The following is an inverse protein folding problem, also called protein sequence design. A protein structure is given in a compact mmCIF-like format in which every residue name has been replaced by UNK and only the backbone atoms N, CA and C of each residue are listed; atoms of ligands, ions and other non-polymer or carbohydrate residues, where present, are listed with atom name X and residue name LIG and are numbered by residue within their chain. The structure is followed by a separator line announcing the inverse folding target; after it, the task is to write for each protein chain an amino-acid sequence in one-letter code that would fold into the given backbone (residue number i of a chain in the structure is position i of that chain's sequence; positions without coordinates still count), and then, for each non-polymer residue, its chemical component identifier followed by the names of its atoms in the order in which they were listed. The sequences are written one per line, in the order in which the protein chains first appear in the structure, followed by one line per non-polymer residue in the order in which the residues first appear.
data_IF_394401740266
#
_entry.id   IF_394401740266
#
_cell.length_a   1.000
_cell.length_b   1.000
_cell.length_c   1.000
_cell.angle_alpha   90.00
_cell.angle_beta   90.00
_cell.angle_gamma   90.00
#
_symmetry.space_group_name_H-M   'P 1'
#
loop_
_entity.id
_entity.type
_entity.pdbx_description
1 polymer ?
#
# COMPACT_ATOMS: atom_id res chain seq x y z
N UNK A 1 -9.44 -4.73 -31.78
CA UNK A 1 -8.59 -3.52 -31.29
C UNK A 1 -7.45 -3.36 -30.94
N UNK A 2 -6.58 -2.99 -31.51
CA UNK A 2 -4.99 -2.85 -30.87
C UNK A 2 -4.46 -1.93 -29.68
N UNK A 3 -4.53 -2.46 -28.60
CA UNK A 3 -4.16 -1.70 -27.45
C UNK A 3 -3.10 -1.19 -27.59
N UNK A 4 -3.00 0.19 -27.03
CA UNK A 4 -1.86 0.85 -27.09
C UNK A 4 -1.44 0.38 -25.49
N UNK A 5 -0.17 0.06 -25.83
CA UNK A 5 0.80 -0.67 -24.61
C UNK A 5 0.74 1.20 -24.33
N UNK A 6 0.81 1.66 -23.29
CA UNK A 6 1.46 3.03 -22.73
C UNK A 6 3.36 2.57 -22.77
N UNK A 7 3.73 2.79 -23.58
CA UNK A 7 5.47 2.74 -23.02
C UNK A 7 5.94 3.69 -22.21
N UNK A 8 5.94 2.64 -20.94
CA UNK A 8 6.95 3.25 -19.86
C UNK A 8 8.32 4.41 -20.23
N UNK A 9 8.16 5.60 -20.46
CA UNK A 9 9.63 6.58 -21.33
C UNK A 9 10.60 5.98 -20.16
N UNK A 10 11.72 5.62 -21.30
CA UNK A 10 13.04 5.12 -20.58
C UNK A 10 13.51 6.09 -19.57
N UNK A 11 13.71 5.90 -18.53
CA UNK A 11 14.33 6.72 -16.76
C UNK A 11 15.63 7.82 -17.66
N UNK A 12 15.42 9.04 -17.66
CA UNK A 12 15.90 9.83 -18.20
C UNK A 12 17.02 9.78 -16.86
N UNK A 13 18.60 9.51 -17.21
CA UNK A 13 19.73 9.18 -17.09
C UNK A 13 20.61 10.66 -17.60
N UNK A 14 20.94 11.10 -16.80
CA UNK A 14 21.59 12.09 -17.48
C UNK A 14 23.03 12.05 -18.10
N UNK A 15 24.33 12.66 -18.34
CA UNK A 15 25.50 12.15 -18.60
C UNK A 15 26.24 12.02 -17.43
N UNK A 16 26.64 10.36 -17.32
CA UNK A 16 27.42 9.96 -16.37
C UNK A 16 26.44 9.31 -15.18
N UNK A 17 27.25 8.24 -14.19
CA UNK A 17 25.98 8.18 -12.98
C UNK A 17 26.08 8.62 -12.03
N UNK A 18 25.20 9.45 -11.14
CA UNK A 18 24.80 9.71 -10.50
C UNK A 18 25.23 8.98 -9.23
N UNK A 19 25.53 9.41 -7.67
CA UNK A 19 25.91 8.56 -6.46
C UNK A 19 24.40 7.72 -6.16
N UNK A 20 22.91 9.10 -6.14
CA UNK A 20 22.03 8.36 -5.77
C UNK A 20 21.27 8.77 -7.15
N UNK A 21 20.27 7.82 -7.24
CA UNK A 21 19.24 8.45 -7.88
C UNK A 21 17.59 7.96 -7.17
N UNK A 22 17.14 9.49 -7.64
CA UNK A 22 15.64 9.07 -6.63
C UNK A 22 14.39 9.28 -7.75
N UNK A 23 13.72 7.73 -7.46
CA UNK A 23 12.40 7.61 -8.09
C UNK A 23 11.04 8.52 -7.30
N UNK A 24 11.05 9.19 -7.96
CA UNK A 24 9.50 10.15 -7.45
C UNK A 24 8.18 9.22 -7.97
N UNK A 25 7.17 9.08 -7.25
CA UNK A 25 5.77 8.76 -7.36
C UNK A 25 4.96 9.54 -6.62
N UNK A 26 4.23 10.10 -7.67
CA UNK A 26 3.18 11.23 -7.54
C UNK A 26 2.11 10.47 -6.72
N UNK A 27 1.26 11.24 -6.17
CA UNK A 27 -0.28 10.86 -5.68
C UNK A 27 -1.39 10.95 -7.16
N UNK A 28 -2.42 10.89 -6.91
CA UNK A 28 -4.08 10.73 -8.22
C UNK A 28 -4.09 12.02 -8.33
N UNK A 29 -4.18 12.20 -9.86
CA UNK A 29 -4.06 13.41 -10.59
C UNK A 29 -3.02 14.25 -10.10
N UNK A 30 -1.45 13.98 -9.92
CA UNK A 30 -0.33 14.76 -9.73
C UNK A 30 0.54 14.14 -10.94
N UNK A 31 0.65 12.91 -10.99
CA UNK A 31 0.97 12.30 -12.25
C UNK A 31 1.31 13.06 -13.61
N UNK A 32 2.39 13.01 -14.13
CA UNK A 32 1.56 13.65 -15.30
C UNK A 32 3.08 12.96 -16.50
N UNK A 33 2.86 13.21 -18.05
CA UNK A 33 3.80 11.78 -19.06
C UNK A 33 5.21 12.69 -18.93
N UNK A 34 5.63 13.80 -18.55
CA UNK A 34 6.94 14.12 -18.57
C UNK A 34 8.10 13.58 -17.07
N UNK A 35 8.39 12.43 -16.98
CA UNK A 35 9.10 12.06 -16.20
C UNK A 35 10.42 13.09 -15.22
N UNK A 36 10.46 14.31 -16.16
CA UNK A 36 11.57 15.17 -15.57
C UNK A 36 10.78 16.13 -14.79
N UNK A 37 9.01 16.31 -14.83
CA UNK A 37 8.55 17.57 -14.15
C UNK A 37 8.05 16.82 -12.57
N UNK A 38 9.08 18.15 -12.23
CA UNK A 38 8.83 18.73 -10.71
C UNK A 38 7.31 18.80 -10.14
N UNK A 39 6.07 18.68 -10.18
CA UNK A 39 4.61 18.65 -9.93
C UNK A 39 4.25 17.66 -8.35
N UNK A 40 3.45 18.72 -7.85
CA UNK A 40 2.86 18.15 -6.62
C UNK A 40 3.45 18.39 -5.62
N UNK A 41 3.01 17.11 -4.28
CA UNK A 41 3.96 16.89 -3.13
C UNK A 41 5.41 16.23 -3.52
N UNK A 42 5.65 15.56 -4.10
CA UNK A 42 6.91 14.94 -4.49
C UNK A 42 7.39 15.44 -5.68
N UNK A 43 7.19 16.27 -6.08
CA UNK A 43 8.12 17.59 -7.07
C UNK A 43 8.88 18.57 -6.38
N UNK A 44 7.77 18.96 -5.17
CA UNK A 44 8.33 19.95 -4.40
C UNK A 44 9.57 19.69 -3.39
N UNK A 45 9.41 18.17 -3.13
CA UNK A 45 10.70 17.54 -1.95
C UNK A 45 11.77 16.88 -3.30
N UNK A 46 11.84 16.52 -4.41
CA UNK A 46 12.63 16.40 -5.36
C UNK A 46 13.68 17.92 -5.73
N UNK A 47 12.78 18.74 -6.05
CA UNK A 47 13.14 19.98 -6.44
C UNK A 47 13.92 20.69 -5.24
N UNK A 48 13.96 20.39 -4.06
CA UNK A 48 15.12 20.78 -2.97
C UNK A 48 16.26 19.79 -2.80
N UNK A 49 15.95 18.85 -3.07
CA UNK A 49 16.89 17.49 -2.98
C UNK A 49 18.14 17.64 -4.52
N UNK A 50 17.39 18.21 -5.34
CA UNK A 50 18.30 18.60 -6.27
C UNK A 50 18.87 19.84 -6.17
N UNK A 51 18.27 20.94 -6.13
CA UNK A 51 18.68 22.00 -5.53
C UNK A 51 19.56 22.28 -4.52
N UNK A 52 19.78 21.48 -3.35
CA UNK A 52 20.79 21.09 -2.32
C UNK A 52 21.78 20.57 -2.86
N UNK A 53 22.02 19.47 -4.00
CA UNK A 53 22.93 18.54 -4.53
C UNK A 53 23.24 18.37 -5.96
N UNK A 54 23.09 19.50 -6.21
CA UNK A 54 22.66 19.66 -8.09
C UNK A 54 23.70 18.21 -8.57
N UNK A 55 24.97 18.18 -8.13
CA UNK A 55 26.18 17.10 -9.09
C UNK A 55 26.10 15.55 -8.40
N UNK A 56 24.96 15.68 -7.14
CA UNK A 56 25.26 14.32 -6.80
C UNK A 56 24.29 13.08 -6.96
N UNK A 57 23.02 14.15 -7.37
CA UNK A 57 21.55 13.48 -7.81
C UNK A 57 20.97 13.49 -8.35
N UNK A 58 20.37 12.69 -9.38
CA UNK A 58 19.45 12.84 -10.74
C UNK A 58 18.15 12.30 -10.27
N UNK A 59 17.02 12.42 -10.55
CA UNK A 59 15.87 12.06 -10.30
C UNK A 59 14.98 12.18 -11.25
N UNK A 60 13.86 11.67 -11.14
CA UNK A 60 12.48 11.58 -12.13
C UNK A 60 11.29 10.47 -11.37
N UNK A 61 10.24 11.64 -11.71
CA UNK A 61 8.79 10.66 -11.34
C UNK A 61 8.79 9.88 -12.48
N UNK A 62 7.44 9.06 -12.11
CA UNK A 62 7.01 7.55 -12.83
C UNK A 62 5.70 8.35 -13.54
N UNK A 63 5.99 8.15 -14.84
CA UNK A 63 4.54 8.57 -15.11
C UNK A 63 3.74 7.31 -15.21
N UNK A 64 2.59 7.74 -14.59
CA UNK A 64 1.20 6.62 -14.63
C UNK A 64 0.07 7.74 -14.61
N UNK A 65 -1.19 6.39 -14.41
CA UNK A 65 -2.11 7.25 -14.88
C UNK A 65 -3.13 7.87 -13.61
N UNK A 66 -2.50 7.20 -12.49
CA UNK A 66 -2.81 8.58 -11.16
C UNK A 66 -4.44 8.86 -11.01
N UNK A 67 -5.04 7.67 -11.46
CA UNK A 67 -6.17 8.09 -11.67
C UNK A 67 -6.90 7.04 -10.52
N UNK A 68 -8.44 7.56 -10.32
CA UNK A 68 -9.60 7.10 -9.59
C UNK A 68 -10.53 7.09 -10.24
N UNK A 69 -11.00 6.39 -10.85
CA UNK A 69 -12.10 5.97 -11.51
C UNK A 69 -12.80 7.16 -12.54
N UNK A 70 -11.42 8.06 -12.79
CA UNK A 70 -12.05 9.41 -13.27
C UNK A 70 -12.88 10.40 -12.20
N UNK A 71 -13.06 10.39 -11.15
CA UNK A 71 -13.47 11.15 -9.94
C UNK A 71 -12.65 12.51 -9.73
N UNK A 72 -11.30 12.31 -10.01
CA UNK A 72 -10.03 13.11 -9.48
C UNK A 72 -9.63 13.98 -10.42
N UNK A 73 -9.78 15.26 -10.53
CA UNK A 73 -9.15 15.84 -11.50
C UNK A 73 -7.81 15.62 -12.24
N UNK A 74 -7.01 15.83 -13.44
CA UNK A 74 -5.91 15.66 -13.34
C UNK A 74 -5.32 13.69 -13.46
N UNK A 75 -6.15 12.97 -12.83
CA UNK A 75 -6.23 11.67 -12.73
C UNK A 75 -7.13 11.21 -14.42
N UNK A 76 -6.45 10.09 -14.61
CA UNK A 76 -6.85 9.14 -16.01
C UNK A 76 -8.13 8.57 -15.34
N UNK A 77 -9.04 8.10 -16.52
CA UNK A 77 -9.82 7.53 -15.75
C UNK A 77 -10.29 5.97 -15.24
N UNK A 78 -8.97 5.37 -15.35
CA UNK A 78 -8.37 3.82 -14.87
C UNK A 78 -9.16 3.93 -13.20
N UNK A 79 -9.78 3.04 -12.86
CA UNK A 79 -10.14 2.40 -11.50
C UNK A 79 -8.54 2.70 -10.60
N UNK A 80 -8.76 3.22 -9.73
CA UNK A 80 -7.02 3.54 -8.38
C UNK A 80 -6.30 2.02 -8.29
N UNK A 81 -7.08 0.93 -7.81
CA UNK A 81 -6.11 -0.31 -8.02
C UNK A 81 -5.17 -0.36 -9.57
N UNK A 82 -5.73 0.23 -10.29
CA UNK A 82 -5.54 -0.22 -12.12
C UNK A 82 -4.23 0.49 -12.09
N UNK A 83 -4.62 1.63 -11.42
CA UNK A 83 -2.95 2.83 -11.52
C UNK A 83 -2.51 2.81 -10.88
N UNK A 84 -3.14 1.69 -9.29
CA UNK A 84 -1.55 1.83 -8.21
C UNK A 84 -0.69 0.42 -9.26
N UNK A 85 -1.26 -0.28 -9.68
CA UNK A 85 -0.70 -1.07 -10.20
C UNK A 85 0.29 -1.08 -11.01
N UNK A 86 -0.46 -0.15 -12.45
CA UNK A 86 0.42 0.76 -13.30
C UNK A 86 2.02 1.04 -12.77
N UNK A 87 1.60 1.94 -11.82
CA UNK A 87 2.90 3.13 -10.84
C UNK A 87 3.88 1.66 -10.29
N UNK A 88 3.40 0.64 -9.92
CA UNK A 88 4.24 -0.06 -9.28
C UNK A 88 4.69 -1.35 -10.48
N UNK A 89 4.62 -1.05 -11.59
CA UNK A 89 5.34 -1.82 -12.79
C UNK A 89 5.91 -0.78 -13.45
N UNK A 90 6.08 0.47 -13.13
CA UNK A 90 6.42 1.34 -13.56
C UNK A 90 7.75 2.31 -12.48
N UNK A 91 7.80 1.83 -11.15
CA UNK A 91 8.82 1.62 -9.91
C UNK A 91 9.99 0.42 -10.84
N UNK A 92 8.93 -0.46 -10.92
CA UNK A 92 10.00 -1.90 -11.47
C UNK A 92 10.74 -1.52 -12.38
N UNK A 93 10.26 -1.11 -13.63
CA UNK A 93 11.04 -0.57 -14.86
C UNK A 93 11.95 -0.23 -14.69
N UNK A 94 11.63 1.12 -13.93
CA UNK A 94 12.78 2.04 -13.21
C UNK A 94 14.02 1.39 -12.82
N UNK A 95 13.56 1.13 -11.56
CA UNK A 95 14.85 0.45 -10.58
C UNK A 95 15.68 -0.43 -11.53
N UNK A 96 15.21 -1.34 -12.69
CA UNK A 96 15.75 -2.42 -13.26
C UNK A 96 16.49 -1.55 -13.88
N UNK A 97 16.34 -0.39 -14.98
CA UNK A 97 16.70 0.31 -15.87
C UNK A 97 17.96 1.39 -15.68
N UNK A 98 17.93 1.82 -14.13
CA UNK A 98 18.63 2.90 -13.17
C UNK A 98 19.69 1.56 -13.41
N UNK A 99 19.95 0.58 -12.34
CA UNK A 99 20.63 -0.48 -11.76
C UNK A 99 21.33 -0.89 -13.33
N UNK A 100 20.21 -1.58 -14.39
CA UNK A 100 21.57 -1.61 -15.40
C UNK A 100 22.75 -0.89 -16.10
N UNK A 101 21.86 0.28 -15.93
CA UNK A 101 22.55 1.11 -16.81
C UNK A 101 24.32 1.94 -15.93
N UNK A 102 23.88 1.97 -14.83
CA UNK A 102 24.27 2.62 -13.31
C UNK A 102 24.66 1.91 -12.72
N UNK A 103 25.73 0.24 -12.52
CA UNK A 103 25.28 -0.41 -11.47
C UNK A 103 25.76 -0.13 -10.40
N UNK A 104 26.67 1.10 -10.36
CA UNK A 104 27.34 2.06 -8.40
C UNK A 104 26.29 2.77 -8.05
N UNK A 105 25.47 2.84 -9.25
CA UNK A 105 24.62 3.79 -7.81
C UNK A 105 23.41 3.32 -7.32
N UNK A 106 23.38 4.07 -6.49
CA UNK A 106 22.32 3.78 -5.22
C UNK A 106 20.61 3.88 -5.73
N UNK A 107 19.60 3.54 -5.30
CA UNK A 107 18.61 4.39 -5.43
C UNK A 107 17.46 4.25 -4.01
N UNK A 108 16.93 5.81 -3.91
CA UNK A 108 15.94 6.20 -3.18
C UNK A 108 14.60 6.32 -4.01
N UNK A 109 13.31 6.24 -2.89
CA UNK A 109 12.14 6.65 -3.34
C UNK A 109 11.63 7.46 -2.45
N UNK A 110 10.46 8.43 -3.14
CA UNK A 110 9.88 9.35 -2.66
C UNK A 110 8.28 9.22 -3.46
N UNK A 111 7.76 9.17 -2.43
CA UNK A 111 6.03 8.81 -2.86
C UNK A 111 5.04 9.56 -1.91
N UNK A 112 3.91 9.51 -2.65
CA UNK A 112 2.54 10.77 -2.06
C UNK A 112 1.53 9.82 -1.92
N UNK A 113 1.11 9.31 -1.12
CA UNK A 113 -0.91 8.73 -1.23
C UNK A 113 -0.63 7.50 -2.71
N UNK A 114 -1.55 7.73 -3.28
CA UNK A 114 -1.64 6.45 -4.22
C UNK A 114 -0.07 5.92 -4.72
N UNK A 115 0.64 6.76 -4.91
CA UNK A 115 1.77 6.56 -5.17
C UNK A 115 2.72 5.97 -4.06
N UNK A 116 2.70 6.55 -2.79
CA UNK A 116 3.17 5.60 -1.49
C UNK A 116 2.46 4.17 -1.35
N UNK A 117 1.58 3.88 -1.85
CA UNK A 117 1.12 2.36 -1.75
C UNK A 117 2.11 1.73 -2.97
N UNK A 118 2.25 2.41 -4.02
CA UNK A 118 3.13 1.28 -5.21
C UNK A 118 4.10 1.65 -4.70
N UNK A 119 4.82 2.79 -3.87
CA UNK A 119 6.28 2.01 -3.44
C UNK A 119 6.42 1.78 -2.48
N UNK A 120 5.05 1.66 -1.29
CA UNK A 120 5.17 0.59 -0.17
C UNK A 120 5.45 -0.62 -0.65
N UNK A 121 4.70 -1.15 -1.79
CA UNK A 121 4.79 -2.71 -2.74
C UNK A 121 6.13 -2.76 -2.82
N UNK A 122 6.46 -1.93 -4.04
CA UNK A 122 8.23 -2.41 -4.19
C UNK A 122 8.68 -2.79 -2.86
N UNK A 123 9.18 -1.64 -2.10
CA UNK A 123 10.14 -1.82 -0.76
C UNK A 123 9.56 -3.33 -0.15
N UNK A 124 8.43 -3.80 -0.22
CA UNK A 124 7.97 -4.57 0.39
C UNK A 124 8.55 -5.86 0.21
N UNK A 125 8.13 -6.06 -1.71
CA UNK A 125 8.89 -7.12 -2.29
C UNK A 125 10.35 -6.67 -2.42
N UNK A 126 11.07 -5.83 -2.33
CA UNK A 126 12.75 -5.37 -2.46
C UNK A 126 13.01 -6.32 -0.98
N UNK A 127 12.19 -5.78 0.03
CA UNK A 127 12.68 -5.80 1.70
C UNK A 127 12.79 -7.39 1.39
N UNK A 128 11.75 -8.18 1.31
CA UNK A 128 11.49 -9.75 1.06
C UNK A 128 12.78 -10.74 0.25
N UNK A 129 13.44 -10.02 -1.36
CA UNK A 129 14.27 -10.64 -1.66
C UNK A 129 13.63 -10.74 -3.14
N UNK A 130 12.33 -10.57 -3.26
CA UNK A 130 11.17 -10.71 -4.48
C UNK A 130 11.06 -9.73 -5.23
N UNK A 131 12.11 -8.22 -5.17
CA UNK A 131 11.81 -7.46 -5.83
C UNK A 131 12.46 -7.41 -6.99
N UNK A 132 12.62 -6.31 -8.21
CA UNK A 132 13.47 -6.55 -9.43
C UNK A 132 15.02 -6.17 -9.23
N UNK A 133 15.26 -5.40 -8.21
CA UNK A 133 16.42 -5.09 -7.44
C UNK A 133 16.92 -5.49 -6.24
N UNK A 134 18.00 -5.67 -5.89
CA UNK A 134 18.64 -6.31 -4.58
C UNK A 134 18.69 -5.48 -3.54
N UNK A 135 17.97 -5.87 -2.05
CA UNK A 135 17.92 -4.70 -0.93
C UNK A 135 19.02 -3.99 -0.85
N UNK A 136 20.33 -3.91 -1.48
CA UNK A 136 21.60 -3.17 -1.14
C UNK A 136 21.31 -2.35 -1.77
N UNK A 137 20.72 -2.17 -3.23
CA UNK A 137 20.26 -0.97 -4.22
C UNK A 137 19.96 -0.17 -3.29
N UNK A 138 18.46 -0.25 -2.52
CA UNK A 138 18.13 0.62 -2.04
C UNK A 138 18.86 1.67 -0.72
N UNK A 139 18.82 3.24 -1.73
CA UNK A 139 19.65 3.49 0.07
C UNK A 139 18.79 4.20 1.38
N UNK A 140 17.17 4.97 0.68
CA UNK A 140 16.20 4.85 1.39
C UNK A 140 15.34 5.11 0.68
N UNK A 141 14.01 5.36 1.53
CA UNK A 141 12.38 5.37 0.83
C UNK A 141 11.89 6.10 1.69
N UNK A 142 11.53 7.12 1.14
CA UNK A 142 10.20 8.07 2.04
C UNK A 142 8.83 8.27 1.31
N UNK A 143 8.11 7.58 2.48
CA UNK A 143 6.37 7.69 1.83
C UNK A 143 5.54 8.69 2.85
N UNK A 144 4.53 9.25 2.18
CA UNK A 144 3.57 9.87 2.71
C UNK A 144 2.61 9.56 2.22
N UNK A 145 1.11 10.13 3.42
CA UNK A 145 0.07 9.14 3.27
C UNK A 145 0.38 7.96 2.50
N UNK A 146 0.54 7.04 2.68
CA UNK A 146 0.60 5.48 2.81
C UNK A 146 -0.28 4.68 3.06
N UNK A 147 -1.18 4.66 1.82
CA UNK A 147 -2.60 3.55 2.32
C UNK A 147 -1.86 1.94 2.07
N UNK A 148 -1.14 1.57 2.42
CA UNK A 148 -0.79 0.35 2.88
C UNK A 148 0.01 0.56 4.37
N UNK A 149 -0.01 1.94 5.05
CA UNK A 149 0.58 2.08 6.07
C UNK A 149 0.34 0.55 7.02
N UNK A 150 1.67 0.61 8.05
CA UNK A 150 1.21 -1.00 8.60
C UNK A 150 0.74 0.15 10.39
N UNK A 151 -0.20 -1.15 10.51
CA UNK A 151 -0.91 -0.75 12.34
C UNK A 151 -0.19 -0.20 12.81
N UNK A 152 -0.70 0.94 13.59
CA UNK A 152 0.14 2.10 14.47
C UNK A 152 1.90 1.68 14.71
N UNK A 153 2.55 1.88 13.46
CA UNK A 153 3.74 1.67 13.17
C UNK A 153 4.38 2.53 13.60
N UNK A 154 5.46 3.09 13.79
CA UNK A 154 6.22 3.99 14.14
C UNK A 154 6.96 4.77 12.73
N UNK A 155 7.16 5.87 13.08
CA UNK A 155 7.91 6.34 11.57
C UNK A 155 8.64 5.92 10.51
N UNK A 156 9.50 5.06 11.16
CA UNK A 156 10.65 4.32 10.91
C UNK A 156 9.95 3.04 11.29
N UNK A 157 9.71 2.22 9.80
CA UNK A 157 8.97 0.89 10.26
C UNK A 157 9.75 -0.15 10.81
N UNK A 158 9.55 -0.94 11.83
CA UNK A 158 10.11 -2.01 12.38
C UNK A 158 11.45 -1.37 13.03
N UNK A 159 11.69 -0.13 13.55
CA UNK A 159 12.35 0.31 14.47
C UNK A 159 11.44 1.29 15.33
N UNK A 160 10.69 0.84 16.16
CA UNK A 160 10.20 1.53 17.70
C UNK A 160 11.39 2.37 18.07
N UNK A 161 11.27 3.68 18.22
CA UNK A 161 12.25 4.88 18.90
C UNK A 161 13.03 5.28 17.95
N UNK A 162 13.26 4.75 17.22
CA UNK A 162 13.95 5.68 16.20
C UNK A 162 13.85 6.28 15.32
N UNK A 163 14.60 7.46 15.41
CA UNK A 163 14.79 8.63 14.85
C UNK A 163 15.86 9.00 13.89
N UNK A 164 16.87 8.78 13.39
CA UNK A 164 18.00 8.64 13.23
C UNK A 164 17.68 7.33 12.14
N UNK A 165 17.67 7.80 10.40
CA UNK A 165 17.33 6.30 9.49
C UNK A 165 18.87 5.74 10.02
N UNK A 166 18.66 3.95 9.33
CA UNK A 166 19.87 3.68 8.77
C UNK A 166 20.90 3.85 7.88
N UNK A 167 22.14 3.54 7.67
CA UNK A 167 22.98 3.68 6.71
C UNK A 167 22.70 2.94 5.57
N UNK A 168 23.19 3.93 3.80
CA UNK A 168 23.12 3.40 3.26
C UNK A 168 23.72 2.10 3.19
N UNK A 169 23.45 0.89 2.19
CA UNK A 169 24.37 0.14 2.24
C UNK A 169 25.78 0.19 1.62
N UNK A 170 26.76 -0.17 1.90
CA UNK A 170 28.10 0.28 1.84
C UNK A 170 28.81 1.55 2.18
N UNK A 171 27.97 2.39 2.66
CA UNK A 171 28.96 3.66 2.88
C UNK A 171 28.98 3.68 4.07
N UNK A 172 29.62 4.58 4.74
CA UNK A 172 29.97 5.30 6.63
C UNK A 172 28.59 5.61 7.03
N UNK A 173 27.61 6.51 6.16
CA UNK A 173 26.52 6.75 6.83
C UNK A 173 26.22 8.31 7.68
N UNK A 174 27.90 9.12 7.48
CA UNK A 174 28.11 10.17 8.29
C UNK A 174 26.89 10.90 8.04
N UNK A 175 26.75 11.38 6.59
CA UNK A 175 25.80 12.23 6.62
C UNK A 175 24.90 12.00 7.27
N UNK A 176 24.02 10.80 6.69
CA UNK A 176 22.82 10.18 7.69
C UNK A 176 22.61 10.47 8.71
N UNK A 177 23.96 10.00 9.97
CA UNK A 177 23.89 9.94 11.23
C UNK A 177 23.26 11.48 11.62
N UNK A 178 23.26 12.55 11.22
CA UNK A 178 22.93 14.31 11.18
C UNK A 178 22.08 14.46 11.03
N UNK A 179 20.82 13.46 10.22
CA UNK A 179 19.51 13.75 10.38
C UNK A 179 18.64 12.99 10.81
N UNK A 180 17.08 13.92 11.59
CA UNK A 180 16.13 13.32 11.89
C UNK A 180 15.09 13.41 11.94
N UNK A 181 14.64 12.51 11.85
CA UNK A 181 13.26 12.59 11.65
C UNK A 181 12.17 12.48 12.37
N UNK A 182 11.86 14.06 12.63
CA UNK A 182 10.87 14.08 14.14
C UNK A 182 9.61 14.41 13.41
N UNK A 183 9.00 13.68 12.49
CA UNK A 183 7.87 13.75 12.12
C UNK A 183 6.61 12.91 13.22
N UNK A 184 5.69 13.55 13.60
CA UNK A 184 4.78 13.39 14.60
C UNK A 184 4.32 11.61 14.05
N UNK A 185 3.78 10.68 15.08
CA UNK A 185 3.56 8.86 14.71
C UNK A 185 2.24 9.37 14.84
N UNK A 186 1.28 8.50 13.88
CA UNK A 186 -0.23 9.01 13.69
C UNK A 186 -0.56 7.37 14.25
N UNK A 187 -1.98 7.23 14.74
CA UNK A 187 -2.47 6.25 15.51
C UNK A 187 -2.99 5.60 14.09
N UNK A 188 -3.72 4.06 14.43
CA UNK A 188 -4.26 3.04 13.53
C UNK A 188 -3.26 2.52 12.22
N UNK A 189 -3.88 2.51 11.18
CA UNK A 189 -3.31 1.93 9.48
C UNK A 189 -3.64 2.80 8.51
N UNK A 190 -2.74 2.42 7.53
CA UNK A 190 -3.20 2.59 5.91
C UNK A 190 -4.56 1.92 5.79
N UNK A 191 -5.51 2.29 5.17
CA UNK A 191 -6.65 1.64 4.70
C UNK A 191 -7.30 1.13 4.14
N UNK A 192 -6.06 0.48 3.08
CA UNK A 192 -5.57 -0.33 2.73
C UNK A 192 -4.11 -1.20 2.70
N UNK A 193 -4.43 -1.59 4.22
CA UNK A 193 -3.08 -2.12 4.77
C UNK A 193 -2.80 -3.72 4.64
N UNK A 194 -2.02 -4.27 4.44
CA UNK A 194 -2.21 -5.65 4.11
C UNK A 194 -1.24 -6.80 5.26
N UNK A 195 -0.82 -5.67 6.03
CA UNK A 195 0.09 -5.74 7.64
C UNK A 195 1.61 -6.24 6.93
N UNK A 196 2.05 -5.96 5.67
CA UNK A 196 3.28 -6.46 5.09
C UNK A 196 4.71 -5.85 5.67
N UNK A 197 5.26 -5.90 6.50
CA UNK A 197 6.96 -5.21 6.76
C UNK A 197 7.86 -5.43 5.41
N UNK A 198 8.63 -4.12 5.50
CA UNK A 198 9.77 -4.01 4.49
C UNK A 198 10.89 -4.61 5.07
N UNK A 199 10.36 -5.53 5.38
CA UNK A 199 11.69 -6.87 5.86
C UNK A 199 12.74 -6.52 5.81
N UNK A 200 14.06 -6.53 5.05
CA UNK A 200 16.11 -6.11 5.15
C UNK A 200 15.52 -4.71 4.89
N UNK A 201 14.81 -3.93 4.20
CA UNK A 201 14.67 -2.18 4.30
C UNK A 201 13.71 -1.77 5.68
N UNK A 202 13.84 -2.47 6.50
CA UNK A 202 13.39 -1.70 8.07
C UNK A 202 14.58 -1.06 8.40
N UNK A 203 14.37 -0.09 8.95
CA UNK A 203 15.77 1.63 9.27
C UNK A 203 15.75 2.19 8.27
N UNK A 204 14.91 1.75 6.87
CA UNK A 204 15.66 2.58 5.58
C UNK A 204 14.20 2.72 4.56
N UNK A 205 13.44 2.83 5.56
CA UNK A 205 11.86 3.33 5.16
C UNK A 205 11.53 4.03 6.23
N UNK A 206 10.96 5.55 5.54
CA UNK A 206 10.20 6.33 6.41
C UNK A 206 8.94 6.36 6.16
N UNK A 207 7.73 6.14 6.70
CA UNK A 207 6.13 5.93 6.23
C UNK A 207 5.91 7.43 7.21
N UNK A 208 5.95 8.24 6.83
CA UNK A 208 5.60 9.87 7.46
C UNK A 208 3.78 9.93 7.34
N UNK A 209 2.75 9.98 8.08
CA UNK A 209 1.12 9.96 8.06
C UNK A 209 0.67 11.04 8.97
N UNK A 210 0.14 11.94 8.56
CA UNK A 210 -0.74 12.73 9.45
C UNK A 210 -1.23 12.07 9.96
N UNK A 211 -1.98 12.58 11.72
CA UNK A 211 -2.99 11.90 11.63
C UNK A 211 -4.33 12.42 11.71
N UNK A 212 -5.15 11.50 11.43
CA UNK A 212 -6.56 11.59 10.71
C UNK A 212 -6.39 11.97 9.54
N UNK A 213 -5.65 11.43 8.52
CA UNK A 213 -5.41 11.58 7.34
C UNK A 213 -5.96 10.02 7.30
N UNK A 214 -7.49 9.57 6.99
CA UNK A 214 -8.14 8.40 6.49
C UNK A 214 -6.79 7.16 5.67
N UNK A 215 -6.40 8.26 4.54
CA UNK A 215 -5.74 6.69 3.69
C UNK A 215 -4.33 6.31 4.68
N UNK A 216 -3.77 6.76 5.43
CA UNK A 216 -2.48 6.29 6.60
C UNK A 216 -3.03 6.55 7.75
N UNK A 217 -4.24 6.53 8.29
CA UNK A 217 -4.50 6.89 10.00
C UNK A 217 -5.79 6.37 9.83
N UNK A 218 -6.31 5.44 8.85
CA UNK A 218 -7.43 4.66 9.40
C UNK A 218 -7.75 4.03 10.87
N UNK A 219 -9.14 3.80 11.02
CA UNK A 219 -9.35 3.24 13.00
C UNK A 219 -8.88 2.25 12.62
N UNK A 220 -8.68 1.52 14.34
CA UNK A 220 -8.14 0.23 13.81
C UNK A 220 -9.70 -0.81 13.87
N UNK A 221 -10.50 -0.49 14.87
CA UNK A 221 -12.34 -1.01 14.54
C UNK A 221 -12.86 -0.55 13.61
N UNK A 222 -12.46 -0.72 12.60
CA UNK A 222 -13.37 -0.08 11.16
C UNK A 222 -13.20 -1.08 10.27
N UNK A 223 -13.45 -2.69 10.05
CA UNK A 223 -13.38 -3.52 9.12
C UNK A 223 -14.39 -3.49 7.62
N UNK A 224 -15.21 -2.77 7.99
CA UNK A 224 -16.20 -2.55 7.09
C UNK A 224 -16.01 -1.22 6.09
N UNK A 225 -15.49 -0.36 6.46
CA UNK A 225 -14.63 0.77 5.98
C UNK A 225 -13.68 0.32 5.08
N UNK A 226 -12.96 -1.04 5.34
CA UNK A 226 -11.89 -1.03 4.59
C UNK A 226 -12.16 -1.90 3.31
N UNK A 227 -13.14 -2.89 3.72
CA UNK A 227 -14.03 -3.44 2.46
C UNK A 227 -14.77 -2.68 1.64
N UNK A 228 -15.44 -1.47 1.76
CA UNK A 228 -15.96 -0.60 1.36
C UNK A 228 -14.56 0.30 0.22
N UNK A 229 -13.72 0.47 0.99
CA UNK A 229 -12.29 1.04 -0.03
C UNK A 229 -11.78 0.40 -0.75
N UNK A 230 -11.73 -1.30 -0.60
CA UNK A 230 -11.00 -1.91 -0.97
C UNK A 230 -12.06 -1.95 -2.70
N UNK A 231 -13.27 -2.08 -2.30
CA UNK A 231 -14.02 -1.86 -3.57
C UNK A 231 -14.30 -0.58 -4.40
N UNK A 232 -14.42 0.63 -3.85
CA UNK A 232 -14.00 1.80 -4.41
C UNK A 232 -12.83 2.15 -5.17
N UNK A 233 -12.13 1.12 -4.68
CA UNK A 233 -10.76 1.20 -5.30
C UNK A 233 -10.60 0.28 -7.06
N UNK A 234 -11.80 -0.54 -6.58
CA UNK A 234 -11.72 -1.18 -8.85
C UNK A 234 -12.91 -0.58 -8.89
N UNK A 235 -13.76 0.59 -8.17
CA UNK A 235 -14.90 0.74 -9.02
C UNK A 235 -14.46 1.96 -10.17
N UNK A 236 -15.51 1.65 -11.33
CA UNK A 236 -15.30 2.83 -12.19
C UNK A 236 -16.26 4.08 -11.86
N UNK A 237 -15.56 5.00 -11.71
CA UNK A 237 -17.03 6.44 -11.03
C UNK A 237 -16.44 7.53 -11.57
N UNK A 238 -16.72 7.60 -12.62
CA UNK A 238 -16.55 8.52 -13.91
C UNK A 238 -18.46 9.16 -13.98
N UNK A 239 -18.88 7.93 -14.00
CA UNK A 239 -20.65 8.19 -14.00
C UNK A 239 -21.57 8.05 -12.90
N UNK A 240 -22.63 8.09 -12.36
CA UNK A 240 -23.11 7.42 -11.43
C UNK A 240 -24.04 6.20 -11.65
N UNK A 241 -24.12 6.31 -12.89
CA UNK A 241 -25.07 4.71 -13.13
C UNK A 241 -23.52 3.45 -13.01
N UNK A 242 -22.61 4.51 -14.11
CA UNK A 242 -21.37 2.59 -14.39
C UNK A 242 -20.97 2.67 -12.87
N UNK A 243 -21.07 3.69 -11.83
CA UNK A 243 -20.45 3.18 -10.31
C UNK A 243 -21.64 2.59 -9.52
N UNK A 244 -22.98 2.31 -9.92
CA UNK A 244 -23.55 1.45 -9.38
C UNK A 244 -23.45 0.60 -9.99
N UNK A 245 -23.19 0.24 -10.97
CA UNK A 245 -23.19 -1.37 -12.00
C UNK A 245 -22.25 -2.10 -11.32
N UNK A 246 -20.89 -1.16 -11.60
CA UNK A 246 -19.28 -1.86 -10.90
C UNK A 246 -19.52 -2.46 -9.72
N UNK A 247 -19.89 -1.13 -8.75
CA UNK A 247 -19.86 -1.79 -7.16
C UNK A 247 -20.53 -2.65 -7.02
N UNK A 248 -21.96 -2.75 -7.41
CA UNK A 248 -22.84 -4.07 -7.44
C UNK A 248 -22.03 -5.00 -7.62
N UNK A 249 -21.56 -5.51 -8.41
CA UNK A 249 -20.79 -7.04 -9.50
C UNK A 249 -19.15 -6.68 -8.59
N UNK A 250 -18.58 -5.95 -8.01
CA UNK A 250 -17.33 -6.11 -7.61
C UNK A 250 -17.80 -6.56 -6.16
N UNK A 251 -18.98 -5.92 -5.59
CA UNK A 251 -19.62 -6.53 -3.98
C UNK A 251 -19.58 -7.94 -4.17
N UNK A 252 -20.56 -8.63 -5.08
CA UNK A 252 -20.92 -9.88 -5.40
C UNK A 252 -20.26 -10.56 -5.31
N UNK A 253 -18.91 -10.16 -6.05
CA UNK A 253 -17.53 -11.05 -6.43
C UNK A 253 -16.63 -11.11 -5.23
N UNK A 254 -16.76 -10.14 -4.63
CA UNK A 254 -15.94 -10.02 -3.08
C UNK A 254 -16.74 -11.30 -2.19
N UNK A 255 -18.18 -11.07 -1.87
CA UNK A 255 -18.62 -12.08 -0.96
C UNK A 255 -18.84 -13.70 -1.88
N UNK A 256 -18.53 -13.56 -2.93
CA UNK A 256 -18.48 -15.23 -3.61
C UNK A 256 -17.26 -15.81 -2.78
N UNK A 257 -15.94 -14.67 -3.29
CA UNK A 257 -14.67 -14.84 -3.17
C UNK A 257 -14.53 -15.39 -1.44
N UNK A 258 -15.53 -14.43 -0.11
CA UNK A 258 -15.14 -14.81 0.98
C UNK A 258 -15.92 -15.81 1.14
N UNK A 259 -17.06 -16.42 0.67
CA UNK A 259 -17.78 -17.96 1.39
C UNK A 259 -17.27 -18.81 0.15
N UNK A 260 -16.12 -18.32 -0.55
CA UNK A 260 -15.80 -19.82 -1.20
C UNK A 260 -14.68 -19.72 -0.63
N UNK A 261 -13.57 -19.01 -0.07
CA UNK A 261 -12.59 -19.34 1.05
C UNK A 261 -13.04 -19.50 2.66
N UNK A 262 -14.36 -19.22 3.27
CA UNK A 262 -14.59 -19.68 4.46
C UNK A 262 -15.04 -20.80 4.46
N UNK A 263 -16.23 -21.60 3.50
CA UNK A 263 -16.15 -22.99 3.51
C UNK A 263 -14.85 -23.94 2.64
N UNK A 264 -14.04 -23.55 2.19
CA UNK A 264 -12.63 -24.13 1.79
C UNK A 264 -12.01 -24.48 3.14
N UNK A 265 -12.12 -23.51 3.85
CA UNK A 265 -10.61 -23.23 4.89
C UNK A 265 -10.97 -23.27 6.23
N UNK A 266 -12.19 -22.56 6.83
CA UNK A 266 -12.62 -22.23 8.49
C UNK A 266 -13.92 -23.26 8.36
N UNK A 267 -14.38 -24.21 7.61
CA UNK A 267 -15.14 -25.38 8.12
C UNK A 267 -14.61 -26.57 8.49
N UNK A 268 -14.09 -27.28 9.33
CA UNK A 268 -13.55 -28.73 9.54
C UNK A 268 -14.68 -29.94 9.74
N UNK A 269 -14.51 -30.95 8.74
CA UNK A 269 -15.97 -31.45 8.78
C UNK A 269 -15.28 -33.28 8.67
N UNK A 270 -16.13 -34.16 9.83
CA UNK A 270 -15.91 -35.56 9.85
C UNK A 270 -17.21 -36.04 9.70
N UNK A 271 -17.10 -37.11 9.29
CA UNK A 271 -18.40 -38.27 9.97
C UNK A 271 -19.37 -37.82 11.00
N UNK A 272 -20.56 -37.51 9.99
CA UNK A 272 -21.74 -36.82 11.24
C UNK A 272 -21.61 -35.60 11.88
N UNK A 273 -20.45 -34.56 11.81
CA UNK A 273 -20.12 -33.52 12.42
C UNK A 273 -19.28 -32.37 11.69
N UNK A 274 -19.87 -31.61 11.58
CA UNK A 274 -19.28 -29.89 11.20
C UNK A 274 -19.04 -28.83 12.17
N UNK A 275 -17.93 -28.22 12.08
CA UNK A 275 -17.25 -27.42 12.97
C UNK A 275 -17.00 -25.96 11.87
N UNK A 276 -17.31 -24.60 12.48
CA UNK A 276 -16.59 -23.59 12.14
C UNK A 276 -15.66 -23.27 13.15
N UNK A 277 -14.39 -23.75 12.61
CA UNK A 277 -13.03 -22.75 13.42
C UNK A 277 -12.18 -22.07 12.46
N UNK A 278 -12.19 -21.08 12.43
CA UNK A 278 -11.47 -20.04 11.01
C UNK A 278 -9.94 -19.58 11.54
N UNK A 279 -9.35 -19.95 10.57
CA UNK A 279 -7.79 -19.82 11.04
C UNK A 279 -7.53 -18.27 10.95
N UNK A 280 -8.58 -17.30 10.68
CA UNK A 280 -8.83 -15.87 10.51
C UNK A 280 -10.22 -15.09 10.78
N UNK A 281 -10.12 -13.87 11.58
CA UNK A 281 -11.31 -13.48 12.08
C UNK A 281 -11.83 -13.09 10.59
N UNK A 282 -13.39 -13.25 11.01
CA UNK A 282 -14.64 -12.78 9.77
C UNK A 282 -14.58 -11.92 9.30
N UNK A 283 -13.87 -10.67 9.49
CA UNK A 283 -13.66 -9.57 9.25
C UNK A 283 -12.46 -9.24 8.47
N UNK A 284 -11.36 -10.13 8.43
CA UNK A 284 -9.99 -10.16 7.45
C UNK A 284 -10.62 -11.14 6.68
N UNK A 285 -11.19 -12.10 6.28
CA UNK A 285 -12.08 -12.81 5.07
C UNK A 285 -12.74 -12.04 4.42
N UNK A 286 -13.22 -10.92 5.03
CA UNK A 286 -13.93 -9.91 3.74
C UNK A 286 -13.53 -9.09 3.43
N UNK A 287 -12.32 -8.60 4.30
CA UNK A 287 -11.06 -7.90 3.34
C UNK A 287 -10.08 -8.21 2.45
N UNK A 288 -9.71 -9.78 2.69
CA UNK A 288 -8.80 -10.40 2.01
C UNK A 288 -9.80 -10.58 0.66
N UNK A 289 -10.82 -10.89 0.89
CA UNK A 289 -11.52 -10.92 -0.21
C UNK A 289 -12.49 -10.03 -0.78
N UNK A 290 -12.17 -9.47 -0.66
CA UNK A 290 -12.35 -7.79 -1.16
C UNK A 290 -11.13 -6.44 -2.18
N UNK A 291 -9.69 -7.26 -1.93
CA UNK A 291 -9.00 -6.24 -2.03
C UNK A 291 -8.46 -7.14 -3.73
N UNK A 292 -7.88 -6.53 -4.15
CA UNK A 292 -7.96 -6.69 -5.86
C UNK A 292 -6.70 -7.34 -5.66
N UNK A 293 -5.46 -7.19 -4.95
CA UNK A 293 -4.25 -7.73 -4.83
C UNK A 293 -4.22 -9.21 -4.57
N UNK A 294 -5.43 -9.31 -3.36
CA UNK A 294 -5.40 -10.84 -2.89
C UNK A 294 -5.77 -11.74 -4.20
N UNK A 295 -5.27 -13.05 -4.50
CA UNK A 295 -5.22 -13.97 -5.09
C UNK A 295 -6.67 -14.22 -5.80
N UNK A 296 -7.66 -14.48 -6.41
CA UNK A 296 -8.85 -15.31 -6.61
C UNK A 296 -8.66 -16.54 -6.03
N UNK A 297 -9.60 -17.13 -5.42
CA UNK A 297 -9.95 -18.82 -5.08
C UNK A 297 -9.38 -19.44 -5.99
N UNK A 298 -8.82 -20.53 -6.34
CA UNK A 298 -8.03 -21.83 -7.53
C UNK A 298 -9.74 -22.23 -7.42
N UNK A 299 -9.41 -22.83 -8.88
CA UNK A 299 -10.33 -23.92 -8.91
C UNK A 299 -10.42 -25.27 -8.28
N UNK A 300 -9.05 -25.99 -7.32
CA UNK A 300 -9.21 -26.06 -6.50
C UNK A 300 -9.83 -26.37 -4.98
N UNK A 301 -9.63 -24.70 -4.50
CA UNK A 301 -10.40 -24.18 -3.28
C UNK A 301 -11.83 -23.99 -3.93
N UNK A 302 -12.15 -24.04 -4.82
CA UNK A 302 -13.99 -24.13 -5.84
C UNK A 302 -14.55 -25.49 -5.52
N UNK A 303 -13.60 -26.70 -5.24
CA UNK A 303 -13.71 -27.60 -5.51
C UNK A 303 -13.96 -28.24 -4.24
N UNK A 304 -13.56 -27.69 -3.30
CA UNK A 304 -13.01 -28.30 -2.13
C UNK A 304 -14.28 -27.02 -0.82
N UNK A 305 -14.54 -25.82 -1.24
CA UNK A 305 -15.55 -25.15 -0.82
C UNK A 305 -17.34 -26.05 -1.41
N UNK A 306 -17.26 -26.63 -2.33
CA UNK A 306 -18.37 -27.07 -2.75
C UNK A 306 -18.22 -28.48 -2.25
N UNK A 307 -17.49 -29.33 -1.70
CA UNK A 307 -17.46 -30.66 -1.57
C UNK A 307 -17.69 -30.70 0.09
N UNK A 308 -16.97 -29.53 0.67
CA UNK A 308 -17.18 -28.85 1.83
C UNK A 308 -18.84 -29.01 2.43
N UNK A 309 -19.14 -27.61 1.72
CA UNK A 309 -20.60 -27.75 1.75
C UNK A 309 -21.32 -28.68 1.65
N UNK A 310 -21.19 -29.59 0.94
CA UNK A 310 -21.65 -30.98 0.76
C UNK A 310 -21.59 -31.96 2.32
N UNK A 311 -20.29 -31.84 2.47
CA UNK A 311 -20.20 -32.58 4.01
C UNK A 311 -21.50 -32.10 5.13
N UNK A 312 -21.17 -30.84 5.28
CA UNK A 312 -22.36 -29.57 6.28
C UNK A 312 -23.07 -30.62 6.03
N UNK A 313 -23.90 -29.98 4.68
CA UNK A 313 -25.17 -30.46 4.80
C UNK A 313 -25.69 -31.81 5.19
N UNK A 314 -24.68 -32.96 4.93
CA UNK A 314 -25.31 -34.26 5.17
C UNK A 314 -24.91 -34.56 6.86
N UNK A 315 -23.77 -33.59 6.92
CA UNK A 315 -23.56 -33.49 8.80
C UNK A 315 -25.01 -33.28 9.40
N UNK A 316 -25.28 -32.27 8.85
CA UNK A 316 -26.97 -31.25 9.51
C UNK A 316 -27.34 -32.28 9.00
N UNK A 317 -28.05 -33.00 8.08
CA UNK A 317 -29.54 -34.01 7.51
C UNK A 317 -28.94 -35.32 8.92
N UNK A 318 -28.07 -35.94 9.30
CA UNK A 318 -27.49 -36.81 9.89
C UNK A 318 -28.07 -36.38 11.47
N UNK A 319 -27.86 -35.51 11.87
CA UNK A 319 -27.63 -34.42 13.50
C UNK A 319 -28.12 -33.44 13.89
N UNK A 320 -29.65 -32.82 13.11
CA UNK A 320 -29.60 -31.81 12.63
C UNK A 320 -30.12 -30.78 14.19
N UNK A 321 -30.09 -31.50 15.14
CA UNK A 321 -30.35 -30.84 16.71
C UNK A 321 -28.79 -30.73 17.25
N UNK A 322 -27.98 -31.49 16.83
CA UNK A 322 -26.68 -31.21 17.36
C UNK A 322 -25.93 -30.47 16.43
N UNK A 323 -25.96 -30.74 15.37
CA UNK A 323 -25.21 -29.67 14.09
C UNK A 323 -25.79 -28.23 14.02
N UNK A 324 -26.95 -28.25 14.20
CA UNK A 324 -27.57 -27.14 13.82
C UNK A 324 -27.00 -25.62 14.31
N UNK A 325 -27.70 -26.39 15.76
CA UNK A 325 -27.68 -24.74 16.57
C UNK A 325 -25.81 -25.28 17.20
N UNK A 326 -25.49 -25.94 17.20
CA UNK A 326 -23.73 -25.52 17.36
C UNK A 326 -23.41 -24.31 16.45
N UNK A 327 -23.56 -25.01 14.82
CA UNK A 327 -22.77 -24.36 13.39
C UNK A 327 -23.72 -22.50 14.26
N UNK A 328 -24.98 -22.47 14.21
CA UNK A 328 -25.51 -20.76 14.31
C UNK A 328 -24.66 -20.63 15.88
N UNK A 329 -24.20 -20.72 17.23
CA UNK A 329 -23.59 -20.56 17.61
C UNK A 329 -22.34 -19.82 17.39
N UNK A 330 -21.79 -21.24 16.62
CA UNK A 330 -20.20 -20.52 16.22
C UNK A 330 -20.12 -19.43 15.32
N UNK A 331 -20.93 -18.98 14.72
CA UNK A 331 -21.38 -18.24 13.40
C UNK A 331 -22.00 -17.06 13.86
N UNK A 332 -22.59 -17.18 14.92
CA UNK A 332 -23.10 -15.81 16.14
C UNK A 332 -21.67 -15.56 17.11
N UNK A 333 -20.83 -16.23 17.16
CA UNK A 333 -19.89 -15.48 17.62
C UNK A 333 -18.86 -15.10 16.57
N UNK A 334 -18.45 -15.76 15.88
CA UNK A 334 -17.61 -15.00 14.51
C UNK A 334 -18.34 -13.42 14.07
N UNK A 335 -19.95 -13.44 13.70
CA UNK A 335 -20.91 -12.16 13.63
C UNK A 335 -20.69 -11.05 14.87
N UNK A 336 -20.68 -11.28 16.34
CA UNK A 336 -20.20 -10.74 17.47
C UNK A 336 -18.70 -10.19 17.30
N UNK A 337 -17.72 -10.66 17.01
CA UNK A 337 -16.47 -10.47 16.74
C UNK A 337 -16.46 -9.44 15.60
N UNK A 338 -17.20 -9.65 14.57
CA UNK A 338 -17.42 -8.51 13.49
C UNK A 338 -17.54 -7.19 13.80
N UNK A 339 -18.57 -7.42 14.46
CA UNK A 339 -19.33 -6.18 15.11
C UNK A 339 -18.57 -5.80 16.03
N UNK A 340 -17.60 -6.06 16.89
CA UNK A 340 -16.93 -5.56 17.79
C UNK A 340 -15.31 -5.00 16.86
N UNK A 341 -15.11 -5.37 15.78
CA UNK A 341 -14.14 -4.76 14.77
C UNK A 341 -14.24 -3.79 14.00
N UNK A 342 -15.67 -3.27 14.35
CA UNK A 342 -16.37 -2.03 13.51
C UNK A 342 -17.10 -1.48 14.43
N UNK A 343 -16.06 -1.26 15.97
CA UNK A 343 -17.09 -0.65 17.05
C UNK A 343 -16.63 0.98 16.95
N UNK A 344 -15.16 1.67 16.13
CA UNK A 344 -15.23 2.96 15.67
C UNK A 344 -15.75 3.32 14.31
N UNK A 345 -16.94 3.04 13.57
CA UNK A 345 -18.02 3.36 12.69
C UNK A 345 -19.17 3.99 13.26
N UNK A 346 -19.69 3.22 14.89
CA UNK A 346 -21.00 3.91 15.59
C UNK A 346 -20.13 4.85 16.52
N UNK A 347 -18.83 5.43 16.45
CA UNK A 347 -18.66 6.21 17.58
C UNK A 347 -18.58 7.43 16.51
N UNK A 348 -19.05 8.73 17.70
CA UNK A 348 -19.19 9.98 16.86
C UNK A 348 -17.53 10.44 17.60
N UNK A 349 -16.81 9.86 18.09
CA UNK A 349 -15.80 10.58 18.88
C UNK A 349 -14.59 10.22 17.74
N UNK A 350 -14.40 9.21 16.97
CA UNK A 350 -13.67 8.99 16.23
C UNK A 350 -13.76 9.73 14.98
N UNK A 351 -14.89 10.18 14.60
CA UNK A 351 -15.32 10.90 13.54
C UNK A 351 -14.90 12.27 13.44
N UNK A 352 -14.88 13.04 14.90
CA UNK A 352 -14.51 14.33 14.90
C UNK A 352 -12.75 14.14 14.63
N UNK A 353 -12.25 13.14 14.70
CA UNK A 353 -10.73 13.12 14.45
C UNK A 353 -10.63 13.11 12.77
N UNK A 354 -11.33 13.24 11.90
CA UNK A 354 -11.37 12.68 10.61
C UNK A 354 -12.21 14.02 10.00
N UNK A 355 -12.55 14.85 10.69
CA UNK A 355 -13.79 15.62 9.85
C UNK A 355 -12.86 16.79 8.81
N UNK A 356 -11.20 16.86 9.26
CA UNK A 356 -11.01 17.88 8.19
C UNK A 356 -9.82 16.60 7.07
N UNK A 357 -10.12 15.22 7.21
CA UNK A 357 -9.41 14.67 6.75
C UNK A 357 -9.00 14.67 5.02
N UNK A 358 -9.43 15.59 4.48
CA UNK A 358 -8.99 16.39 2.75
C UNK A 358 -7.79 17.27 2.85
N UNK A 359 -7.83 17.91 4.04
CA UNK A 359 -7.02 19.33 4.29
C UNK A 359 -5.74 18.63 5.08
N UNK A 360 -5.66 17.20 5.72
CA UNK A 360 -4.55 16.34 6.07
C UNK A 360 -4.10 16.08 5.17
N UNK A 361 -4.71 15.24 4.12
CA UNK A 361 -4.35 14.69 3.19
C UNK A 361 -3.50 15.52 2.34
N UNK A 362 -4.11 16.19 1.96
CA UNK A 362 -3.15 17.02 1.19
C UNK A 362 -2.02 18.45 1.72
N UNK A 363 -1.93 18.15 3.00
CA UNK A 363 -1.33 19.23 3.84
C UNK A 363 -0.27 19.05 4.36
N UNK A 364 0.99 17.99 3.06
CA UNK A 364 2.09 17.48 3.84
C UNK A 364 3.05 18.61 2.94
N UNK A 365 2.38 19.20 1.90
CA UNK A 365 3.50 20.67 1.64
C UNK A 365 3.53 21.85 2.32
N UNK A 366 2.51 22.38 3.23
CA UNK A 366 1.85 23.62 3.90
C UNK A 366 2.13 23.28 5.16
N UNK A 367 2.63 22.06 5.89
CA UNK A 367 2.73 21.48 7.50
C UNK A 367 4.17 21.22 7.14
N UNK A 368 5.12 21.64 6.86
CA UNK A 368 6.41 21.18 7.16
C UNK A 368 7.17 19.85 7.11
N UNK A 369 6.19 18.70 6.80
CA UNK A 369 6.60 17.42 7.02
C UNK A 369 7.85 16.98 6.00
N UNK A 370 7.72 17.41 5.05
CA UNK A 370 8.38 17.21 3.52
C UNK A 370 9.99 17.52 4.28
N UNK A 371 10.97 18.37 5.38
CA UNK A 371 11.87 18.81 5.13
C UNK A 371 12.50 17.77 5.99
N UNK A 372 12.20 16.54 7.09
CA UNK A 372 13.21 15.81 6.98
C UNK A 372 13.09 14.62 6.03
N UNK A 373 11.91 14.46 5.18
CA UNK A 373 12.85 13.82 3.54
C UNK A 373 13.21 14.59 3.19
N UNK A 374 13.63 16.02 2.53
CA UNK A 374 14.22 16.40 2.18
C UNK A 374 15.78 16.10 2.32
N UNK A 375 15.84 16.87 3.84
CA UNK A 375 17.38 16.74 4.66
C UNK A 375 17.76 15.24 4.13
N UNK A 376 16.87 13.72 4.33
CA UNK A 376 17.92 12.55 4.50
C UNK A 376 18.06 11.95 2.86
N UNK A 377 16.65 12.54 1.79
CA UNK A 377 17.35 12.36 0.67
C UNK A 377 18.74 13.15 -0.03
N UNK A 378 19.16 14.56 0.89
CA UNK A 378 20.32 15.07 0.42
C UNK A 378 21.43 14.35 1.17
N UNK A 379 21.14 13.84 2.09
CA UNK A 379 22.33 13.19 3.85
C UNK A 379 22.52 11.67 2.64
N UNK A 380 21.65 10.91 1.66
CA UNK A 380 22.27 10.27 1.40
C UNK A 380 22.59 9.81 0.13
N UNK A 381 22.50 11.15 -0.51
CA UNK A 381 23.19 11.77 -1.79
C UNK A 381 25.03 11.98 -1.56
N UNK A 382 24.93 12.33 -0.63
CA UNK A 382 26.91 12.46 0.57
C UNK A 382 26.89 11.29 0.60
N UNK A 383 26.36 10.35 0.94
CA UNK A 383 26.91 9.02 1.50
C UNK A 383 27.36 8.16 0.73
N UNK A 384 26.94 8.36 -0.21
CA UNK A 384 26.88 7.26 -1.37
C UNK A 384 27.73 7.65 -2.39
N UNK A 385 28.07 9.35 -2.43
CA UNK A 385 29.13 9.84 -3.23
C UNK A 385 30.85 9.33 -2.78
N UNK A 386 30.58 9.70 -1.67
CA UNK A 386 31.63 8.96 -0.90
C UNK A 386 32.01 7.74 -0.63
N UNK A 387 30.72 6.97 -1.19
CA UNK A 387 31.42 5.20 -1.30
C UNK A 387 31.89 4.96 -2.43
N UNK A 388 31.36 5.87 -3.48
CA UNK A 388 32.12 5.55 -5.01
C UNK A 388 33.90 5.91 -5.25
N UNK A 389 34.25 6.16 -4.22
CA UNK A 389 36.02 7.09 -4.16
C UNK A 389 36.86 6.49 -3.28
#
# INVERSE_FOLDING_TARGET
MTGLASAAGAVPIGPGCPALYVIGIQGTGQSTPDPSADTGVVGALLGQVQAAVPTLVQHSTVPYPAGFGGIVPGGGPEPYAESASEALDGINAAATDIVAACPDTLLAGVAYSQGAQAMAQFAQQVGAGNGPVAPDKIAGIVLYANPDRLPNSPVIPGRPGQTVPDPAPGTGGAAVAAVQILNPPATGSGIATDGDGYGSLAGRVADICTDGDLACSAPDHAALLRVGAEIAAQADLHDPIAALMTINGLFSTAMGRAWTTVLAEDFHTDPGNADYLPGKPLAQRLIDAADPRAPAPGTDQVQAAAQRWDQITAAAAANPLGIVPKLAGQLAGAWGDLVADNADLINPAVWLRYGDTVARHNGYLTSGQLASGVAWMTALAHDAAGHQS
#
